data_IF_052407205378
#
_entry.id   IF_052407205378
#
_cell.length_a   1.000
_cell.length_b   1.000
_cell.length_c   1.000
_cell.angle_alpha   90.00
_cell.angle_beta   90.00
_cell.angle_gamma   90.00
#
_symmetry.space_group_name_H-M   'P 1'
#
loop_
_entity.id
_entity.type
_entity.pdbx_description
1 polymer ?
#
# COMPACT_ATOMS: atom_id res chain seq x y z
N UNK A 1 -9.89 3.66 -18.94
CA UNK A 1 -10.44 4.41 -17.87
C UNK A 1 -9.32 4.81 -17.14
N UNK A 2 -9.22 5.72 -16.14
CA UNK A 2 -8.13 5.94 -15.11
C UNK A 2 -8.15 4.80 -14.09
N UNK A 3 -6.59 4.06 -13.78
CA UNK A 3 -6.34 3.37 -12.93
C UNK A 3 -7.23 3.20 -11.33
N UNK A 4 -6.98 4.36 -11.31
CA UNK A 4 -7.92 4.70 -9.86
C UNK A 4 -9.81 4.10 -9.81
N UNK A 5 -10.12 4.62 -11.20
CA UNK A 5 -11.45 4.00 -11.71
C UNK A 5 -11.46 2.87 -11.98
N UNK A 6 -10.60 2.49 -12.03
CA UNK A 6 -10.24 0.92 -12.89
C UNK A 6 -10.16 -0.43 -11.54
N UNK A 7 -9.62 0.31 -10.38
CA UNK A 7 -9.85 -0.21 -9.46
C UNK A 7 -10.47 -0.05 -8.56
N UNK A 8 -11.71 0.83 -8.16
CA UNK A 8 -12.70 1.40 -7.73
C UNK A 8 -12.36 2.01 -6.30
N UNK A 9 -10.90 2.52 -6.70
CA UNK A 9 -10.28 3.67 -5.81
C UNK A 9 -10.65 5.11 -6.09
N UNK A 10 -11.01 6.18 -4.89
CA UNK A 10 -11.07 7.02 -4.95
C UNK A 10 -9.36 7.68 -4.74
N UNK A 11 -9.08 8.32 -4.70
CA UNK A 11 -8.31 9.43 -4.36
C UNK A 11 -8.28 10.95 -3.69
N UNK A 12 -8.02 10.45 -1.95
CA UNK A 12 -8.44 11.66 -1.48
C UNK A 12 -7.28 12.58 -1.42
N UNK A 13 -5.86 12.80 -1.24
CA UNK A 13 -5.04 13.73 -1.45
C UNK A 13 -3.69 12.96 -1.68
N UNK A 14 -2.66 13.98 -2.93
CA UNK A 14 -1.40 13.67 -2.95
C UNK A 14 -0.79 14.64 -2.90
N UNK A 15 0.21 13.95 -2.02
CA UNK A 15 1.53 15.39 -1.86
C UNK A 15 2.87 14.23 -1.54
N UNK A 16 3.95 15.28 -1.05
CA UNK A 16 5.36 15.00 -0.94
C UNK A 16 5.64 15.32 0.46
N UNK A 17 6.21 15.17 1.28
CA UNK A 17 6.76 15.23 2.61
C UNK A 17 8.02 16.23 2.09
N UNK A 18 8.60 16.58 3.35
CA UNK A 18 9.60 17.41 3.63
C UNK A 18 10.89 16.87 3.11
N UNK A 19 10.73 15.55 2.92
CA UNK A 19 12.27 14.88 2.10
C UNK A 19 12.21 14.48 0.79
N UNK A 20 11.02 14.77 0.20
CA UNK A 20 11.08 14.58 -1.15
C UNK A 20 9.82 13.37 -1.52
N UNK A 21 9.35 12.62 -0.51
CA UNK A 21 8.90 11.52 -0.74
C UNK A 21 7.50 11.68 -0.68
N UNK A 22 6.84 10.46 -1.76
CA UNK A 22 5.43 10.82 -2.05
C UNK A 22 4.91 9.80 -1.54
N UNK A 23 3.37 10.08 -1.35
CA UNK A 23 2.42 9.40 -0.55
C UNK A 23 0.93 10.07 -1.18
N UNK A 24 0.15 8.71 -1.34
CA UNK A 24 -1.10 9.16 -1.84
C UNK A 24 -1.82 8.71 -0.43
N UNK A 25 -3.02 9.69 -0.13
CA UNK A 25 -4.04 9.07 0.24
C UNK A 25 -5.49 8.51 0.23
N UNK A 26 -6.33 7.58 0.18
CA UNK A 26 -7.23 6.71 -0.80
C UNK A 26 -8.42 7.59 0.03
N UNK A 27 -9.73 7.45 -0.53
CA UNK A 27 -10.66 7.52 0.25
C UNK A 27 -11.71 7.65 1.20
N UNK A 28 -10.78 5.98 1.74
CA UNK A 28 -11.04 5.59 3.48
C UNK A 28 -10.02 5.62 4.09
N UNK A 29 -8.99 6.17 3.66
CA UNK A 29 -8.11 7.19 4.99
C UNK A 29 -6.98 5.84 4.77
N UNK A 30 -6.65 5.06 3.93
CA UNK A 30 -5.27 4.47 3.37
C UNK A 30 -4.53 5.26 3.10
N UNK A 31 -3.20 5.21 3.96
CA UNK A 31 -1.80 6.11 3.36
C UNK A 31 -1.36 5.18 1.94
N UNK A 32 -0.83 5.40 0.86
CA UNK A 32 0.01 5.00 -0.28
C UNK A 32 1.50 5.31 -0.04
N UNK A 33 2.50 4.81 0.56
CA UNK A 33 4.02 5.03 0.80
C UNK A 33 4.72 4.82 -0.72
N UNK A 34 4.60 5.71 -1.74
CA UNK A 34 5.32 5.58 -2.71
C UNK A 34 7.04 5.94 -2.50
N UNK A 35 7.56 6.73 -1.32
CA UNK A 35 8.90 7.19 -0.88
C UNK A 35 9.71 8.35 -2.35
N UNK A 36 10.51 8.25 -2.05
CA UNK A 36 11.34 9.34 -3.32
C UNK A 36 11.93 8.67 -4.82
N UNK A 37 11.77 7.63 -5.14
CA UNK A 37 12.76 6.88 -5.71
C UNK A 37 11.82 6.15 -6.85
N UNK A 38 11.41 5.74 -7.76
CA UNK A 38 11.00 4.39 -8.75
C UNK A 38 9.28 4.87 -8.58
N UNK A 39 9.16 6.11 -8.49
CA UNK A 39 7.35 6.40 -8.27
C UNK A 39 6.34 5.27 -8.98
N UNK A 40 7.09 5.81 -10.53
CA UNK A 40 6.06 5.20 -11.73
C UNK A 40 6.04 3.81 -11.84
N UNK A 41 7.48 3.15 -11.03
CA UNK A 41 7.32 1.86 -10.92
C UNK A 41 6.20 1.25 -9.91
N UNK A 42 6.58 1.56 -8.53
CA UNK A 42 5.79 1.66 -7.15
C UNK A 42 4.37 1.73 -7.46
N UNK A 43 3.75 2.81 -8.49
CA UNK A 43 2.19 3.14 -8.94
C UNK A 43 1.63 1.85 -9.43
N UNK A 44 2.56 1.50 -10.32
CA UNK A 44 2.53 0.36 -11.09
C UNK A 44 2.30 -1.46 -10.41
N UNK A 45 3.25 -1.34 -9.74
CA UNK A 45 2.55 -2.53 -8.66
C UNK A 45 1.81 -2.42 -7.63
N UNK A 46 1.28 -0.96 -7.20
CA UNK A 46 0.12 -0.46 -6.40
C UNK A 46 -1.16 -1.41 -7.01
N UNK A 47 -1.19 -0.64 -8.49
CA UNK A 47 -2.49 -0.89 -8.94
C UNK A 47 -2.22 -2.53 -9.48
N UNK A 48 -1.20 -3.20 -9.79
CA UNK A 48 -1.36 -4.44 -10.60
C UNK A 48 -1.08 -5.39 -9.81
N UNK A 49 -0.54 -5.25 -8.32
CA UNK A 49 -0.74 -6.48 -7.57
C UNK A 49 -1.17 -5.93 -6.25
N UNK A 50 -1.00 -4.64 -5.40
CA UNK A 50 -1.14 -4.58 -4.14
C UNK A 50 -2.83 -4.61 -4.46
N UNK A 51 -3.35 -3.59 -4.71
CA UNK A 51 -5.09 -2.79 -4.57
C UNK A 51 -5.58 -4.48 -5.13
N UNK A 52 -5.40 -5.14 -5.68
CA UNK A 52 -6.13 -6.47 -6.41
C UNK A 52 -6.21 -7.08 -5.06
N UNK A 53 -4.62 -7.33 -4.10
CA UNK A 53 -4.40 -8.15 -3.18
C UNK A 53 -4.97 -8.30 -1.97
N UNK A 54 -5.68 -6.40 -1.72
CA UNK A 54 -6.04 -6.28 -0.65
C UNK A 54 -7.02 -5.61 -0.99
N UNK A 55 -7.90 -5.93 -1.82
CA UNK A 55 -9.02 -5.56 -2.09
C UNK A 55 -9.94 -6.05 -1.23
N UNK A 56 -10.35 -7.24 -0.43
CA UNK A 56 -11.05 -7.72 0.80
C UNK A 56 -10.93 -6.95 1.62
N UNK A 57 -10.06 -6.55 2.07
CA UNK A 57 -9.20 -6.34 3.43
C UNK A 57 -8.43 -4.92 3.64
N UNK A 58 -8.88 -3.92 2.54
CA UNK A 58 -8.74 -2.48 2.19
C UNK A 58 -9.25 -1.65 3.65
N UNK A 59 -10.29 -2.08 4.08
CA UNK A 59 -10.73 -1.20 4.93
C UNK A 59 -10.18 -1.26 6.21
N UNK A 60 -9.44 -2.58 6.58
CA UNK A 60 -8.88 -2.57 7.79
C UNK A 60 -7.08 -2.00 7.62
N UNK A 61 -6.56 -1.85 6.35
CA UNK A 61 -5.64 -1.00 6.27
C UNK A 61 -5.37 0.17 6.98
N UNK A 62 -4.25 0.72 7.44
CA UNK A 62 -4.12 1.73 8.10
C UNK A 62 -3.12 2.19 6.39
N UNK A 63 -1.87 1.36 6.05
CA UNK A 63 -1.08 2.00 5.09
C UNK A 63 -0.76 0.56 4.14
N UNK A 64 0.11 1.38 3.11
CA UNK A 64 1.07 0.30 2.51
C UNK A 64 2.54 1.06 2.17
N UNK A 65 3.38 0.28 2.14
CA UNK A 65 4.27 0.77 2.25
C UNK A 65 5.32 0.03 1.36
N UNK A 66 5.61 0.81 -0.26
CA UNK A 66 6.21 0.14 -1.31
C UNK A 66 7.12 0.93 -1.50
N UNK A 67 8.10 1.07 -0.41
CA UNK A 67 9.41 1.89 -0.49
C UNK A 67 10.88 0.56 -0.54
N UNK A 68 9.95 -0.75 -0.35
CA UNK A 68 11.06 -2.12 -0.35
C UNK A 68 11.17 -2.06 -1.96
N UNK A 69 11.98 -2.97 -2.46
CA UNK A 69 12.58 -3.58 -3.59
C UNK A 69 11.27 -4.63 -4.13
N UNK A 70 11.32 -5.53 -3.51
CA UNK A 70 10.97 -6.72 -3.36
C UNK A 70 9.54 -7.59 -2.86
N UNK A 71 9.09 -6.30 -2.78
CA UNK A 71 7.72 -6.60 -1.83
C UNK A 71 6.91 -5.04 -1.06
N UNK A 72 6.37 -5.25 -0.40
CA UNK A 72 5.79 -4.36 0.04
C UNK A 72 5.06 -4.94 1.73
N UNK A 73 5.18 -3.87 2.40
CA UNK A 73 4.56 -4.09 4.03
C UNK A 73 3.26 -3.23 4.14
N UNK A 74 2.40 -3.65 5.37
CA UNK A 74 0.93 -3.55 5.27
C UNK A 74 0.99 -3.20 6.92
N UNK A 75 0.89 -2.14 7.09
CA UNK A 75 0.08 -1.76 8.29
C UNK A 75 -1.45 -1.67 8.36
N UNK A 76 -1.99 -2.76 9.45
CA UNK A 76 -3.41 -2.42 10.00
C UNK A 76 -4.09 -1.91 10.68
N UNK A 77 -5.08 -1.38 10.75
CA UNK A 77 -5.77 -0.37 12.27
C UNK A 77 -5.90 -1.43 13.23
N UNK A 78 -6.36 -2.33 13.29
CA UNK A 78 -6.96 -3.19 14.45
C UNK A 78 -6.01 -4.57 14.48
N UNK A 79 -4.80 -4.43 13.80
CA UNK A 79 -4.30 -5.73 13.91
C UNK A 79 -4.15 -6.59 12.66
N UNK A 80 -3.08 -7.47 12.03
CA UNK A 80 -3.32 -8.31 10.71
C UNK A 80 -4.48 -9.19 11.02
N UNK A 81 -4.85 -9.94 10.02
CA UNK A 81 -5.48 -10.94 10.05
C UNK A 81 -5.09 -11.99 10.24
N UNK A 82 -5.66 -13.04 11.62
CA UNK A 82 -5.17 -13.84 11.83
C UNK A 82 -4.72 -15.05 11.16
N UNK A 83 -4.58 -15.05 10.13
CA UNK A 83 -4.43 -16.17 8.49
C UNK A 83 -2.92 -15.44 8.18
N UNK A 84 -2.87 -14.39 8.38
CA UNK A 84 -1.89 -13.41 7.42
C UNK A 84 -0.99 -13.52 8.72
N UNK A 85 -1.13 -12.96 10.24
CA UNK A 85 0.14 -13.13 11.31
C UNK A 85 0.57 -14.59 11.31
N UNK A 86 -0.25 -15.30 10.86
CA UNK A 86 0.38 -16.46 11.51
C UNK A 86 1.84 -16.91 9.84
N UNK A 87 1.87 -15.99 8.77
CA UNK A 87 2.67 -15.93 8.07
C UNK A 87 4.00 -15.01 8.06
N UNK A 88 3.51 -13.78 8.69
CA UNK A 88 3.99 -13.02 8.69
C UNK A 88 5.13 -12.98 10.42
N UNK A 89 5.08 -13.98 11.32
CA UNK A 89 5.52 -14.57 12.29
C UNK A 89 6.70 -15.48 12.07
N UNK A 90 6.83 -15.99 10.64
CA UNK A 90 8.05 -16.87 10.71
C UNK A 90 9.20 -15.64 10.88
N UNK A 91 10.24 -15.94 11.17
CA UNK A 91 11.37 -14.75 11.29
C UNK A 91 12.40 -15.21 9.98
N UNK A 92 12.27 -14.28 9.62
CA UNK A 92 13.44 -14.50 7.96
C UNK A 92 14.86 -15.68 8.66
N UNK A 93 14.55 -16.68 7.63
CA UNK A 93 15.69 -17.74 8.07
C UNK A 93 16.89 -17.43 7.23
N UNK A 94 17.87 -16.37 8.36
CA UNK A 94 19.43 -16.54 8.04
C UNK A 94 19.78 -18.03 7.81
#
# INVERSE_FOLDING_TARGET
RGKLAEADLKLASLGVDERGAWQLVLGGGQEIRLGRRDIDERLYRFFDVVAPTLAPLLKRVEYVDLRYTNGFAVGWRDGPPENLAAVAAVPDRG
#
